data_IF_534190569296
#
_entry.id   IF_534190569296
#
_cell.length_a   1.000
_cell.length_b   1.000
_cell.length_c   1.000
_cell.angle_alpha   90.00
_cell.angle_beta   90.00
_cell.angle_gamma   90.00
#
_symmetry.space_group_name_H-M   'P 1'
#
loop_
_entity.id
_entity.type
_entity.pdbx_description
1 polymer ?
#
# COMPACT_ATOMS: atom_id res chain seq x y z
N UNK A 1 56.37 -77.53 45.50
CA UNK A 1 56.46 -77.18 44.27
C UNK A 1 55.70 -76.63 43.49
N UNK A 2 54.79 -75.68 43.20
CA UNK A 2 53.81 -75.72 42.35
C UNK A 2 53.37 -74.21 41.95
N UNK A 3 53.89 -73.54 41.33
CA UNK A 3 52.99 -72.07 40.83
C UNK A 3 51.86 -72.19 40.39
N UNK A 4 50.97 -71.07 40.78
CA UNK A 4 50.02 -71.14 40.35
C UNK A 4 49.74 -70.02 39.82
N UNK A 5 48.94 -69.90 38.43
CA UNK A 5 49.02 -68.87 37.01
C UNK A 5 47.44 -68.44 37.65
N UNK A 6 47.58 -67.30 38.05
CA UNK A 6 46.06 -66.34 37.85
C UNK A 6 45.82 -65.50 37.01
N UNK A 7 44.50 -65.89 36.38
CA UNK A 7 44.19 -65.15 34.93
C UNK A 7 43.63 -64.18 35.09
N UNK A 8 44.14 -63.25 34.64
CA UNK A 8 43.68 -61.82 34.74
C UNK A 8 42.48 -61.36 33.62
N UNK A 9 41.12 -61.45 33.55
CA UNK A 9 40.20 -61.27 32.97
C UNK A 9 40.01 -59.60 32.81
N UNK A 10 40.93 -59.06 31.74
CA UNK A 10 40.49 -57.77 31.49
C UNK A 10 38.80 -57.19 30.89
N UNK A 11 38.18 -56.89 31.67
CA UNK A 11 36.68 -56.44 31.17
C UNK A 11 36.88 -55.19 30.74
N UNK A 12 37.02 -54.96 29.20
CA UNK A 12 36.33 -54.18 27.84
C UNK A 12 35.10 -53.20 28.58
N UNK A 13 34.68 -51.86 29.48
CA UNK A 13 34.00 -51.21 29.35
C UNK A 13 33.77 -50.11 28.12
N UNK A 14 32.58 -50.53 27.66
CA UNK A 14 32.61 -50.04 26.39
C UNK A 14 31.46 -48.56 27.11
N UNK A 15 32.14 -47.55 27.03
CA UNK A 15 32.15 -45.58 27.34
C UNK A 15 30.80 -45.59 25.96
N UNK A 16 29.29 -45.76 26.37
CA UNK A 16 29.03 -45.06 25.05
C UNK A 16 28.74 -43.65 25.37
N UNK A 17 29.69 -43.17 24.46
CA UNK A 17 29.50 -41.26 24.60
C UNK A 17 28.44 -41.15 24.01
N UNK A 18 26.99 -40.35 24.44
CA UNK A 18 26.19 -40.03 24.32
C UNK A 18 26.36 -38.06 23.72
N UNK A 19 26.96 -37.83 22.60
CA UNK A 19 26.52 -36.60 22.19
C UNK A 19 25.06 -36.23 22.33
N UNK A 20 25.40 -34.78 22.62
CA UNK A 20 23.93 -34.11 22.62
C UNK A 20 23.83 -33.62 21.25
N UNK A 21 22.44 -34.08 20.23
CA UNK A 21 22.07 -33.78 19.36
C UNK A 21 21.98 -31.71 19.77
N UNK A 22 22.83 -31.31 19.02
CA UNK A 22 22.43 -29.91 18.76
C UNK A 22 21.30 -29.47 18.49
N UNK A 23 20.12 -29.15 18.32
CA UNK A 23 18.82 -28.76 17.44
C UNK A 23 19.54 -27.51 17.26
N UNK A 24 19.95 -27.49 15.58
CA UNK A 24 20.50 -26.13 14.92
C UNK A 24 18.61 -25.01 14.76
N UNK A 25 18.84 -24.56 15.41
CA UNK A 25 17.43 -23.39 14.73
C UNK A 25 17.12 -23.74 13.22
N UNK A 26 15.84 -23.82 12.80
CA UNK A 26 16.01 -23.88 11.11
C UNK A 26 16.31 -22.16 10.91
N UNK A 27 16.21 -22.14 9.71
CA UNK A 27 15.95 -20.89 9.71
C UNK A 27 14.43 -19.88 10.33
N UNK A 28 14.70 -18.72 11.03
CA UNK A 28 13.06 -18.10 11.25
C UNK A 28 12.47 -17.99 9.58
N UNK A 29 11.48 -18.44 9.14
CA UNK A 29 10.91 -18.03 7.97
C UNK A 29 11.07 -16.77 8.36
N UNK A 30 11.17 -15.61 7.44
CA UNK A 30 11.64 -14.27 7.38
C UNK A 30 10.34 -14.04 7.10
N UNK A 31 9.40 -13.42 7.93
CA UNK A 31 8.20 -13.09 7.93
C UNK A 31 8.24 -11.85 6.52
N UNK A 32 6.97 -12.37 5.50
CA UNK A 32 6.78 -11.74 4.27
C UNK A 32 6.91 -10.54 4.45
N UNK A 33 8.15 -9.37 3.74
CA UNK A 33 8.33 -8.01 4.55
C UNK A 33 6.97 -7.34 3.50
N UNK A 34 6.57 -5.79 3.53
CA UNK A 34 5.56 -5.55 3.52
C UNK A 34 6.17 -5.23 2.15
N UNK A 35 4.95 -5.79 0.61
CA UNK A 35 6.19 -5.07 -0.85
C UNK A 35 5.17 -3.72 -1.36
N UNK A 36 6.37 -2.80 -1.69
CA UNK A 36 7.02 -2.01 -2.09
C UNK A 36 6.24 -1.66 -3.58
N UNK A 37 4.95 -0.81 -4.22
CA UNK A 37 5.43 -0.97 -5.06
C UNK A 37 6.51 0.02 -6.02
N UNK A 38 6.69 -0.63 -7.20
CA UNK A 38 7.95 0.24 -7.56
C UNK A 38 7.12 0.93 -9.25
N UNK A 39 7.32 2.18 -9.27
CA UNK A 39 6.24 3.14 -10.29
C UNK A 39 7.32 3.16 -11.46
N UNK A 40 8.65 3.39 -11.18
CA UNK A 40 9.92 4.02 -11.97
C UNK A 40 10.60 2.82 -12.16
N UNK A 41 11.42 2.96 -13.82
CA UNK A 41 12.29 2.08 -13.78
C UNK A 41 13.87 2.95 -13.61
N UNK A 42 13.70 1.45 -12.38
CA UNK A 42 15.16 2.54 -12.01
C UNK A 42 16.76 2.44 -12.92
N UNK A 43 16.40 1.49 -14.16
CA UNK A 43 17.74 1.04 -14.80
C UNK A 43 17.42 2.09 -15.86
N UNK A 44 16.31 3.05 -16.30
CA UNK A 44 16.15 4.19 -17.23
C UNK A 44 15.65 4.88 -16.75
N UNK A 45 16.87 5.63 -15.62
CA UNK A 45 16.14 7.12 -15.07
C UNK A 45 15.89 7.95 -16.07
N UNK A 46 14.63 9.24 -15.68
CA UNK A 46 14.67 10.12 -16.26
C UNK A 46 16.22 11.02 -16.16
N UNK A 47 16.51 12.07 -17.16
CA UNK A 47 17.83 12.69 -16.85
C UNK A 47 17.27 14.09 -16.01
N UNK A 48 18.53 14.45 -15.47
CA UNK A 48 18.07 15.62 -14.55
C UNK A 48 17.26 16.71 -15.73
N UNK A 49 16.33 17.65 -14.94
CA UNK A 49 15.88 18.55 -15.55
C UNK A 49 16.51 19.91 -15.55
N UNK A 50 16.95 20.89 -16.29
CA UNK A 50 17.17 21.85 -15.88
C UNK A 50 16.28 22.92 -14.90
N UNK A 51 16.55 22.94 -13.73
CA UNK A 51 15.83 24.05 -12.41
C UNK A 51 16.14 25.27 -12.74
N UNK A 52 16.01 26.11 -13.69
CA UNK A 52 16.20 27.09 -14.77
C UNK A 52 15.49 28.22 -13.73
N UNK A 53 15.20 29.41 -12.77
CA UNK A 53 13.87 29.37 -13.11
C UNK A 53 12.99 29.13 -11.75
N UNK A 54 13.08 27.81 -11.40
CA UNK A 54 12.64 26.98 -10.08
C UNK A 54 12.76 27.65 -8.52
N UNK A 55 12.90 27.94 -8.33
CA UNK A 55 13.19 28.45 -6.72
C UNK A 55 12.81 27.87 -5.48
N UNK A 56 11.47 28.15 -5.78
CA UNK A 56 10.05 27.00 -4.43
C UNK A 56 9.12 26.86 -5.64
N UNK A 57 7.95 25.69 -4.79
CA UNK A 57 7.18 24.79 -5.24
C UNK A 57 6.18 25.07 -4.42
N UNK A 58 5.12 25.41 -4.86
CA UNK A 58 3.81 25.36 -3.80
C UNK A 58 2.99 24.06 -4.05
N UNK A 59 2.91 23.46 -3.47
CA UNK A 59 1.50 22.21 -3.33
C UNK A 59 0.05 23.03 -2.50
N UNK A 60 -0.31 22.16 -3.68
CA UNK A 60 -1.97 22.28 -2.73
C UNK A 60 -2.65 20.90 -2.65
N UNK A 61 -3.08 20.77 -1.46
CA UNK A 61 -3.49 19.49 -1.06
C UNK A 61 -4.79 19.84 -0.17
N UNK A 62 -5.45 18.83 0.32
CA UNK A 62 -6.57 19.19 1.53
C UNK A 62 -6.04 18.41 2.76
N UNK A 63 -7.18 18.48 3.63
CA UNK A 63 -6.52 18.08 4.99
C UNK A 63 -7.53 17.14 5.73
N UNK A 64 -8.07 15.91 5.27
CA UNK A 64 -9.19 15.42 5.76
C UNK A 64 -9.55 13.78 5.43
N UNK A 65 -7.64 13.69 4.45
CA UNK A 65 -7.84 12.15 3.94
C UNK A 65 -6.81 11.56 4.24
N UNK A 66 -6.51 11.11 5.79
CA UNK A 66 -5.46 10.23 6.16
C UNK A 66 -5.66 8.64 5.56
N UNK A 67 -4.49 7.80 5.19
CA UNK A 67 -3.20 8.40 5.80
C UNK A 67 -2.32 9.16 5.22
N UNK A 68 -3.09 9.92 3.63
CA UNK A 68 -2.50 10.71 2.34
C UNK A 68 -2.17 12.18 3.10
N UNK A 69 -2.90 12.76 3.42
CA UNK A 69 -2.92 14.32 3.78
C UNK A 69 -3.74 14.65 4.60
N UNK A 70 -3.74 14.85 6.00
CA UNK A 70 -4.64 15.28 6.76
C UNK A 70 -3.65 16.14 7.78
N UNK A 71 -4.74 17.28 8.58
CA UNK A 71 -4.19 17.90 10.04
C UNK A 71 -4.07 16.97 10.96
N UNK A 72 -2.95 17.69 11.88
CA UNK A 72 -3.01 17.06 13.39
C UNK A 72 -3.57 18.17 14.02
N UNK A 73 -3.85 17.71 15.53
CA UNK A 73 -5.10 18.93 16.24
C UNK A 73 -4.25 20.00 16.31
N UNK A 74 -3.23 20.33 16.28
CA UNK A 74 -2.13 21.44 15.97
C UNK A 74 -2.22 22.67 14.72
N UNK A 75 -2.90 21.73 14.03
CA UNK A 75 -3.26 22.29 12.52
C UNK A 75 -2.46 22.43 11.74
N UNK A 76 -1.08 21.41 11.99
CA UNK A 76 -0.04 20.58 11.48
C UNK A 76 -0.43 19.75 10.25
N UNK A 77 0.02 20.43 8.95
CA UNK A 77 -0.32 19.00 7.57
C UNK A 77 0.73 18.07 7.96
N UNK A 78 0.22 16.89 7.71
CA UNK A 78 0.67 15.65 7.78
C UNK A 78 0.42 14.78 7.22
N UNK A 79 0.71 13.45 6.61
CA UNK A 79 0.28 12.19 5.98
C UNK A 79 1.73 11.90 4.64
N UNK A 80 1.30 11.08 4.33
CA UNK A 80 2.31 9.88 3.02
C UNK A 80 2.62 11.86 1.85
N UNK A 81 1.40 11.96 1.38
CA UNK A 81 1.32 13.23 0.12
C UNK A 81 2.26 13.73 0.58
N UNK A 82 1.94 14.54 1.66
CA UNK A 82 2.59 15.88 2.46
C UNK A 82 4.20 15.60 2.99
N UNK A 83 4.56 14.23 3.74
CA UNK A 83 6.25 13.86 3.72
C UNK A 83 6.83 13.78 2.11
N UNK A 84 5.72 13.41 1.22
CA UNK A 84 6.65 13.08 -0.15
C UNK A 84 6.73 14.48 -0.64
N UNK A 85 6.10 15.70 -0.86
CA UNK A 85 5.87 16.78 -0.99
C UNK A 85 7.15 17.61 -0.81
N UNK A 86 7.82 17.19 1.22
CA UNK A 86 8.82 17.30 1.77
C UNK A 86 10.14 17.18 0.83
N UNK A 87 9.95 15.63 0.78
CA UNK A 87 11.02 15.03 0.04
C UNK A 87 11.41 15.48 -1.19
N UNK A 88 10.52 15.68 -1.62
CA UNK A 88 10.82 16.20 -3.54
C UNK A 88 11.23 17.26 -3.39
N UNK A 89 10.90 18.54 -2.75
CA UNK A 89 11.68 19.58 -2.37
C UNK A 89 12.95 19.35 -1.90
N UNK A 90 13.23 18.23 -0.88
CA UNK A 90 14.75 18.47 -0.54
C UNK A 90 15.40 18.04 -1.28
N UNK A 91 15.12 16.97 -2.19
CA UNK A 91 16.01 16.28 -3.34
C UNK A 91 16.10 17.35 -4.57
N UNK A 92 15.03 18.51 -4.93
CA UNK A 92 15.03 18.86 -5.86
C UNK A 92 16.27 20.81 -5.43
N UNK A 93 16.30 20.58 -3.94
CA UNK A 93 17.06 21.66 -3.37
C UNK A 93 16.57 22.96 -3.51
N UNK A 94 14.96 23.03 -3.57
CA UNK A 94 14.25 23.90 -3.57
C UNK A 94 13.13 24.89 -2.26
N UNK A 95 13.16 25.23 -2.24
CA UNK A 95 12.27 25.97 -0.75
C UNK A 95 10.42 25.49 -1.69
N UNK A 96 9.69 24.82 -0.45
CA UNK A 96 8.63 24.09 -0.66
C UNK A 96 7.33 25.09 0.28
N UNK A 97 6.47 25.15 -0.11
CA UNK A 97 5.13 25.66 0.90
C UNK A 97 4.05 24.32 0.34
N UNK A 98 3.24 24.04 1.23
CA UNK A 98 2.30 23.10 1.13
C UNK A 98 0.95 23.40 1.49
N UNK A 99 0.14 24.21 1.26
CA UNK A 99 -1.38 24.68 1.78
C UNK A 99 -2.25 24.09 1.22
N UNK A 100 -3.28 23.50 2.53
CA UNK A 100 -4.70 22.90 2.45
C UNK A 100 -5.80 23.39 2.51
N UNK A 101 -6.41 22.95 0.90
CA UNK A 101 -7.77 23.80 0.32
C UNK A 101 -8.70 22.44 0.56
N UNK A 102 -10.20 23.13 0.75
CA UNK A 102 -11.17 22.05 -0.13
C UNK A 102 -11.07 21.33 -1.42
N UNK A 103 -11.13 20.40 -1.26
CA UNK A 103 -11.06 19.22 -2.45
C UNK A 103 -11.50 19.95 -3.65
N UNK A 104 -12.74 20.24 -3.90
CA UNK A 104 -13.48 20.99 -4.99
C UNK A 104 -12.53 22.35 -5.66
N UNK A 105 -12.15 22.82 -4.90
CA UNK A 105 -11.52 24.02 -4.87
C UNK A 105 -10.38 24.20 -5.50
N UNK A 106 -9.28 23.00 -5.40
CA UNK A 106 -7.77 22.63 -6.00
C UNK A 106 -7.89 22.96 -7.07
N UNK A 107 -8.70 22.40 -8.19
CA UNK A 107 -8.25 22.57 -9.80
C UNK A 107 -8.29 23.91 -9.89
N UNK A 108 -9.12 24.73 -9.58
CA UNK A 108 -9.74 26.33 -9.45
C UNK A 108 -8.54 26.95 -9.42
N UNK A 109 -8.04 26.71 -7.94
CA UNK A 109 -6.98 27.71 -7.63
C UNK A 109 -5.38 27.38 -8.53
N UNK A 110 -5.20 26.29 -8.87
CA UNK A 110 -4.14 25.80 -9.91
C UNK A 110 -4.63 26.63 -10.87
N UNK A 111 -5.49 26.77 -11.47
CA UNK A 111 -5.90 27.23 -12.57
C UNK A 111 -5.69 29.31 -13.04
N UNK A 112 -5.38 29.35 -11.02
CA UNK A 112 -5.16 30.38 -10.85
C UNK A 112 -4.20 30.75 -10.46
N UNK A 113 -3.27 30.08 -10.68
CA UNK A 113 -1.86 30.11 -10.14
C UNK A 113 -1.85 30.70 -8.38
N UNK A 114 -2.62 29.81 -7.95
CA UNK A 114 -2.48 29.77 -6.35
C UNK A 114 -1.37 28.91 -5.98
N UNK A 115 -1.29 28.04 -6.74
CA UNK A 115 -0.46 26.72 -6.08
C UNK A 115 0.30 26.42 -7.96
N UNK A 116 1.34 25.34 -7.51
CA UNK A 116 1.99 25.28 -8.79
C UNK A 116 2.17 23.77 -9.49
N UNK A 117 1.61 22.54 -8.23
CA UNK A 117 1.20 21.51 -8.09
C UNK A 117 0.47 20.84 -7.04
N UNK A 118 -0.27 19.60 -7.59
CA UNK A 118 -2.10 19.22 -6.60
C UNK A 118 -1.28 17.68 -5.85
N UNK A 119 -1.05 17.73 -4.74
CA UNK A 119 -0.84 16.68 -4.18
C UNK A 119 -1.80 16.07 -3.19
N UNK A 120 -2.82 15.56 -3.73
CA UNK A 120 -4.06 15.74 -3.33
C UNK A 120 -4.69 13.85 -3.13
N UNK A 121 -3.84 12.97 -3.75
CA UNK A 121 -4.38 11.94 -4.28
C UNK A 121 -5.20 11.82 -5.36
N UNK A 122 -5.14 12.80 -6.19
CA UNK A 122 -6.18 12.84 -7.67
C UNK A 122 -5.78 11.70 -8.30
N UNK A 123 -7.12 10.66 -9.09
CA UNK A 123 -7.15 9.73 -9.61
C UNK A 123 -6.47 9.84 -10.55
N UNK A 124 -5.82 9.76 -11.79
CA UNK A 124 -5.29 9.67 -12.90
C UNK A 124 -6.84 8.74 -13.79
N UNK A 125 -7.69 9.52 -14.25
CA UNK A 125 -8.00 9.05 -15.20
C UNK A 125 -8.78 9.77 -16.43
N UNK A 126 -9.45 9.59 -17.38
CA UNK A 126 -9.97 10.13 -18.55
C UNK A 126 -10.25 11.43 -18.44
N UNK A 127 -10.93 11.74 -17.40
CA UNK A 127 -12.06 13.16 -16.99
C UNK A 127 -10.67 14.23 -16.36
N UNK A 128 -9.90 13.64 -15.42
CA UNK A 128 -9.11 14.62 -14.84
C UNK A 128 -7.98 15.06 -15.70
N UNK A 129 -7.33 14.06 -16.46
CA UNK A 129 -6.24 14.45 -17.83
C UNK A 129 -7.14 15.40 -18.97
N UNK A 130 -8.32 15.01 -19.03
CA UNK A 130 -8.97 16.47 -19.67
C UNK A 130 -8.29 17.66 -19.30
N UNK A 131 -8.27 18.46 -17.85
CA UNK A 131 -8.51 19.06 -16.82
C UNK A 131 -6.50 19.62 -16.67
N UNK A 132 -5.73 18.80 -16.40
CA UNK A 132 -4.46 18.77 -15.79
C UNK A 132 -3.78 17.60 -16.08
N UNK A 133 -2.38 17.62 -16.56
CA UNK A 133 -1.26 16.99 -16.97
C UNK A 133 -0.68 16.40 -15.64
N UNK A 134 0.18 14.78 -15.78
CA UNK A 134 0.18 14.36 -14.36
C UNK A 134 1.20 13.52 -14.39
N UNK A 135 2.24 13.41 -13.32
CA UNK A 135 3.35 12.97 -13.48
C UNK A 135 2.58 11.08 -13.72
N UNK A 136 3.98 10.50 -13.77
CA UNK A 136 3.45 9.06 -13.44
C UNK A 136 2.67 8.63 -12.11
N UNK A 137 2.28 7.77 -11.75
CA UNK A 137 1.82 7.60 -10.67
C UNK A 137 2.54 7.37 -9.48
N UNK A 138 2.10 7.93 -8.28
CA UNK A 138 3.15 7.43 -7.15
C UNK A 138 2.09 6.65 -6.32
N UNK A 139 1.19 6.29 -6.10
CA UNK A 139 0.46 5.09 -5.85
C UNK A 139 -0.34 4.92 -6.24
N UNK A 140 -0.89 3.30 -6.25
CA UNK A 140 -2.40 2.72 -6.79
C UNK A 140 -2.94 2.60 -5.64
N UNK A 141 -4.56 2.09 -6.22
CA UNK A 141 -5.20 1.80 -4.50
C UNK A 141 -5.86 0.26 -5.48
N UNK A 142 -4.44 -0.84 -5.64
CA UNK A 142 -5.65 -2.29 -5.65
C UNK A 142 -7.10 -2.66 -4.57
N UNK A 143 -7.82 -3.55 -5.50
CA UNK A 143 -9.12 -3.93 -4.59
C UNK A 143 -8.54 -5.28 -4.23
N UNK A 144 -8.79 -5.54 -2.85
CA UNK A 144 -9.13 -6.80 -1.89
C UNK A 144 -9.88 -7.73 -1.62
N UNK A 145 -10.00 -8.65 -1.40
CA UNK A 145 -11.14 -9.21 -0.43
C UNK A 145 -10.15 -9.36 0.93
N UNK A 146 -11.20 -9.21 1.90
CA UNK A 146 -11.04 -8.80 3.63
C UNK A 146 -12.10 -10.21 4.19
N UNK A 147 -11.75 -11.26 4.53
CA UNK A 147 -12.69 -12.61 5.87
C UNK A 147 -11.58 -12.37 6.74
N UNK A 148 -13.27 -13.00 7.97
CA UNK A 148 -12.93 -13.86 9.02
C UNK A 148 -11.22 -14.78 8.62
N UNK A 149 -10.25 -14.69 9.73
CA UNK A 149 -9.36 -14.85 9.78
C UNK A 149 -9.24 -16.87 9.87
N UNK A 150 -9.88 -17.27 9.84
CA UNK A 150 -10.10 -18.72 9.75
C UNK A 150 -10.13 -19.17 8.01
N UNK A 151 -10.30 -18.37 7.30
CA UNK A 151 -10.84 -18.58 6.32
C UNK A 151 -9.30 -17.44 5.60
N UNK A 152 -9.23 -16.69 5.60
CA UNK A 152 -8.28 -15.58 4.99
C UNK A 152 -7.19 -16.03 4.18
N UNK A 153 -6.79 -17.15 4.24
CA UNK A 153 -5.39 -17.80 3.74
C UNK A 153 -6.09 -18.47 2.51
N UNK A 154 -7.30 -18.83 2.72
CA UNK A 154 -8.08 -19.19 1.02
C UNK A 154 -7.94 -18.60 0.35
N UNK A 155 -7.29 -19.10 -1.00
CA UNK A 155 -7.74 -18.23 -2.18
C UNK A 155 -9.07 -17.47 -2.71
N UNK A 156 -9.08 -16.35 -3.10
CA UNK A 156 -10.06 -15.19 -3.83
C UNK A 156 -10.26 -15.79 -5.19
N UNK A 157 -10.62 -16.81 -5.14
CA UNK A 157 -10.96 -17.07 -7.20
C UNK A 157 -12.35 -17.04 -7.43
N UNK A 158 -13.20 -16.75 -8.74
CA UNK A 158 -14.19 -17.22 -8.88
C UNK A 158 -14.88 -18.19 -8.85
N UNK A 159 -14.06 -19.69 -8.67
CA UNK A 159 -14.79 -20.74 -8.13
C UNK A 159 -14.76 -21.04 -6.71
N UNK A 160 -13.35 -21.00 -6.03
CA UNK A 160 -13.58 -20.36 -4.48
C UNK A 160 -14.61 -19.80 -3.94
N UNK A 161 -15.03 -18.77 -4.70
CA UNK A 161 -15.83 -17.78 -4.32
C UNK A 161 -17.54 -17.83 -4.89
N UNK A 162 -17.55 -18.85 -5.65
CA UNK A 162 -19.22 -19.23 -6.37
C UNK A 162 -19.75 -20.00 -5.20
N UNK A 163 -21.30 -18.95 -4.95
CA UNK A 163 -22.28 -19.70 -3.95
C UNK A 163 -21.99 -18.55 -2.69
N UNK A 164 -20.88 -18.04 -2.51
CA UNK A 164 -20.17 -17.31 -1.29
C UNK A 164 -20.94 -15.83 -1.48
N UNK A 165 -21.19 -15.65 0.22
CA UNK A 165 -21.73 -13.79 -0.07
C UNK A 165 -20.37 -13.34 0.17
N UNK A 166 -20.53 -12.27 -0.95
CA UNK A 166 -19.88 -11.18 -1.30
C UNK A 166 -20.51 -10.09 -0.56
N UNK A 167 -19.77 -9.24 0.26
CA UNK A 167 -20.39 -7.58 0.55
C UNK A 167 -19.67 -6.66 -0.30
N UNK A 168 -19.84 -6.06 -0.73
CA UNK A 168 -19.28 -4.70 -1.41
C UNK A 168 -20.24 -3.26 -1.30
N UNK A 169 -19.31 -1.76 -1.07
CA UNK A 169 -19.99 -0.93 -1.23
C UNK A 169 -21.19 -0.60 -2.56
N UNK A 170 -22.13 -0.30 -2.01
CA UNK A 170 -23.09 0.44 -3.24
C UNK A 170 -22.67 1.56 -4.23
N UNK A 171 -22.72 1.24 -5.40
CA UNK A 171 -22.34 2.03 -6.62
C UNK A 171 -20.69 2.55 -6.51
N UNK A 172 -20.22 1.38 -6.29
CA UNK A 172 -18.78 1.65 -5.87
C UNK A 172 -18.44 0.71 -7.63
N UNK A 173 -17.20 1.26 -7.88
CA UNK A 173 -16.52 0.43 -9.20
C UNK A 173 -16.11 -0.87 -8.22
N UNK A 174 -15.62 -1.61 -7.16
CA UNK A 174 -15.83 -2.47 -6.70
C UNK A 174 -17.20 -3.60 -6.67
N UNK A 175 -18.13 -2.87 -7.08
CA UNK A 175 -19.67 -3.84 -7.27
C UNK A 175 -19.35 -3.94 -8.60
N UNK A 176 -19.02 -3.26 -9.41
CA UNK A 176 -19.48 -3.24 -10.98
C UNK A 176 -17.89 -3.96 -11.49
N UNK A 177 -16.89 -4.19 -10.90
CA UNK A 177 -15.91 -5.30 -10.78
C UNK A 177 -16.13 -6.35 -10.33
N UNK A 178 -17.03 -7.12 -9.20
CA UNK A 178 -17.29 -8.33 -8.92
C UNK A 178 -18.47 -8.33 -9.88
N UNK A 179 -19.21 -7.76 -10.15
CA UNK A 179 -20.59 -7.91 -11.44
C UNK A 179 -20.09 -8.61 -12.67
N UNK A 180 -18.89 -7.99 -13.01
CA UNK A 180 -18.27 -8.59 -14.11
C UNK A 180 -17.55 -10.05 -13.85
N UNK A 181 -16.57 -9.97 -13.25
CA UNK A 181 -15.73 -10.90 -13.00
C UNK A 181 -15.81 -11.81 -11.58
N UNK A 182 -16.80 -11.95 -10.90
CA UNK A 182 -17.08 -13.09 -9.78
C UNK A 182 -18.83 -12.76 -9.87
N UNK A 183 -19.65 -13.27 -11.38
CA UNK A 183 -21.21 -13.48 -11.41
C UNK A 183 -21.66 -14.78 -10.80
N UNK A 184 -20.93 -15.67 -10.12
CA UNK A 184 -21.46 -16.76 -9.58
C UNK A 184 -21.63 -16.17 -7.72
N UNK A 185 -21.29 -15.19 -7.77
CA UNK A 185 -21.35 -15.00 -6.18
C UNK A 185 -22.42 -14.87 -5.63
N UNK A 186 -22.64 -14.58 -4.40
CA UNK A 186 -24.20 -13.75 -3.82
C UNK A 186 -23.42 -12.54 -3.30
N UNK A 187 -23.82 -11.87 -3.95
CA UNK A 187 -23.66 -10.04 -3.99
C UNK A 187 -24.40 -9.69 -2.99
N UNK A 188 -24.14 -8.79 -1.75
CA UNK A 188 -24.98 -7.88 -1.11
C UNK A 188 -24.15 -6.96 -1.16
N UNK A 189 -24.85 -5.32 -1.14
CA UNK A 189 -24.51 -3.95 -1.05
C UNK A 189 -24.66 -3.33 -0.18
N UNK A 190 -23.77 -2.55 0.49
CA UNK A 190 -24.35 -1.71 1.48
C UNK A 190 -23.98 -0.27 1.19
N UNK A 191 -24.66 0.57 2.10
CA UNK A 191 -24.44 2.06 1.74
C UNK A 191 -23.32 2.82 2.18
N UNK A 192 -22.55 1.60 4.00
CA UNK A 192 -21.49 2.45 4.15
C UNK A 192 -20.51 1.43 4.28
N UNK A 193 -19.22 1.73 4.57
CA UNK A 193 -18.24 0.96 5.13
C UNK A 193 -18.19 0.41 6.50
N UNK A 194 -18.88 1.32 7.25
CA UNK A 194 -19.35 0.78 8.48
C UNK A 194 -20.10 -0.55 8.36
N UNK A 195 -21.17 -0.53 8.06
CA UNK A 195 -22.08 -1.35 7.54
C UNK A 195 -21.63 -2.76 7.22
N UNK A 196 -20.83 -3.00 6.17
CA UNK A 196 -20.37 -3.97 5.26
C UNK A 196 -19.24 -4.75 6.45
N UNK A 197 -18.58 -3.59 7.00
CA UNK A 197 -17.63 -4.47 7.92
C UNK A 197 -18.08 -4.84 9.06
N UNK A 198 -19.22 -4.59 9.52
CA UNK A 198 -19.79 -4.69 10.68
C UNK A 198 -20.81 -6.31 10.41
N UNK A 199 -21.44 -6.47 9.05
CA UNK A 199 -21.82 -7.99 8.61
C UNK A 199 -20.51 -8.76 8.62
N UNK A 200 -19.32 -8.16 8.03
CA UNK A 200 -18.39 -9.69 8.06
C UNK A 200 -18.43 -10.01 9.52
N UNK A 201 -18.03 -8.81 10.65
CA UNK A 201 -17.87 -9.78 12.13
C UNK A 201 -18.93 -10.42 12.30
N UNK A 202 -20.08 -10.25 11.99
CA UNK A 202 -21.08 -10.77 12.75
C UNK A 202 -21.30 -12.10 11.96
N UNK A 203 -20.53 -12.41 10.98
CA UNK A 203 -21.01 -13.73 9.93
C UNK A 203 -22.00 -13.55 8.66
N UNK A 204 -22.59 -12.47 8.65
CA UNK A 204 -23.13 -12.12 7.66
C UNK A 204 -23.28 -12.20 6.49
N UNK A 205 -21.72 -11.85 5.76
CA UNK A 205 -21.38 -12.54 4.96
C UNK A 205 -19.83 -12.87 4.98
N UNK A 206 -19.60 -13.85 3.69
CA UNK A 206 -18.47 -14.52 3.99
C UNK A 206 -17.15 -13.58 3.81
N UNK A 207 -17.30 -12.59 2.76
CA UNK A 207 -15.98 -11.82 2.17
C UNK A 207 -16.57 -10.36 2.36
N UNK A 208 -15.67 -9.72 2.37
CA UNK A 208 -16.06 -8.47 1.53
C UNK A 208 -14.85 -8.35 0.37
N UNK A 209 -15.66 -7.13 -0.47
CA UNK A 209 -14.44 -7.28 -2.15
C UNK A 209 -14.27 -5.16 -1.59
N UNK A 210 -13.28 -4.55 -1.51
CA UNK A 210 -13.12 -3.36 -1.56
C UNK A 210 -11.72 -2.48 -1.80
N UNK A 211 -11.65 -1.45 -1.53
CA UNK A 211 -10.22 -0.78 -1.52
C UNK A 211 -9.70 -1.30 -0.33
N UNK A 212 -8.45 -1.85 -1.02
CA UNK A 212 -7.45 -2.31 -0.09
C UNK A 212 -6.54 -1.39 0.94
N UNK A 213 -6.68 0.33 0.44
CA UNK A 213 -6.39 0.88 1.44
C UNK A 213 -7.41 1.24 2.57
N UNK A 214 -7.95 0.81 2.71
CA UNK A 214 -9.65 1.33 3.47
C UNK A 214 -9.59 0.11 4.06
N UNK A 215 -9.43 -1.19 3.68
CA UNK A 215 -9.30 -2.47 4.12
C UNK A 215 -8.36 -2.36 4.99
N UNK A 216 -6.93 -2.21 4.50
CA UNK A 216 -6.15 -2.63 5.11
C UNK A 216 -5.79 -1.63 6.94
N UNK A 217 -6.35 -0.06 6.33
CA UNK A 217 -6.38 0.37 7.76
C UNK A 217 -7.26 0.27 8.55
N UNK A 218 -8.22 -0.28 8.44
CA UNK A 218 -9.55 -1.00 9.12
C UNK A 218 -8.85 -2.07 9.70
N UNK A 219 -8.03 -3.78 8.93
CA UNK A 219 -7.59 -4.02 9.43
C UNK A 219 -6.74 -4.21 10.07
N UNK A 220 -5.84 -2.80 10.58
CA UNK A 220 -5.31 -2.42 11.57
C UNK A 220 -6.02 -2.16 13.17
N UNK A 221 -7.15 -1.51 13.14
CA UNK A 221 -7.97 -1.12 13.92
C UNK A 221 -8.03 -2.38 14.83
N UNK A 222 -8.39 -2.06 15.83
CA UNK A 222 -8.75 -2.91 16.94
C UNK A 222 -10.00 -3.97 16.15
N UNK A 223 -10.97 -3.83 16.27
CA UNK A 223 -11.89 -4.50 15.34
C UNK A 223 -11.67 -5.03 13.90
N UNK A 224 -10.48 -4.65 13.53
CA UNK A 224 -10.24 -5.55 11.71
C UNK A 224 -9.28 -6.39 12.67
N UNK A 225 -8.07 -6.44 13.57
CA UNK A 225 -6.94 -6.92 13.92
C UNK A 225 -7.86 -8.37 14.90
N UNK A 226 -8.42 -8.06 15.42
CA UNK A 226 -9.56 -9.11 15.89
C UNK A 226 -10.03 -10.16 15.33
N UNK A 227 -10.84 -9.85 13.97
CA UNK A 227 -11.33 -10.80 13.70
C UNK A 227 -10.81 -11.08 12.40
N UNK A 228 -10.14 -10.43 11.28
CA UNK A 228 -10.12 -9.97 9.96
C UNK A 228 -8.40 -10.58 9.34
N UNK A 229 -8.62 -10.86 8.02
CA UNK A 229 -7.36 -10.43 7.44
C UNK A 229 -7.87 -10.70 6.43
N UNK A 230 -6.41 -10.08 5.26
CA UNK A 230 -6.99 -9.92 3.54
C UNK A 230 -7.27 -11.24 2.89
N UNK A 231 -7.42 -11.81 1.88
CA UNK A 231 -8.13 -12.62 1.35
C UNK A 231 -7.92 -12.82 -0.16
N UNK A 232 -6.46 -13.60 -0.62
CA UNK A 232 -6.24 -13.22 -2.55
C UNK A 232 -6.08 -11.64 -2.86
N UNK A 233 -5.98 -12.01 -3.48
CA UNK A 233 -5.34 -10.35 -4.67
C UNK A 233 -3.71 -10.19 -4.10
N UNK A 234 -2.94 -9.05 -5.02
CA UNK A 234 -4.46 -7.93 -5.21
C UNK A 234 -5.15 -7.68 -6.55
N UNK A 235 -6.25 -7.10 -6.76
CA UNK A 235 -6.88 -6.80 -8.33
C UNK A 235 -6.65 -5.89 -8.57
N UNK A 236 -6.02 -5.84 -9.97
CA UNK A 236 -5.41 -4.29 -10.26
C UNK A 236 -6.26 -4.48 -11.91
N UNK A 237 -6.98 -3.46 -11.87
CA UNK A 237 -7.97 -2.95 -13.31
C UNK A 237 -7.78 -1.57 -13.55
N UNK A 238 -7.55 -1.47 -14.16
CA UNK A 238 -7.35 0.29 -14.57
C UNK A 238 -8.95 1.15 -15.15
N UNK A 239 -9.32 0.16 -15.28
CA UNK A 239 -10.64 0.38 -16.36
C UNK A 239 -12.25 0.78 -14.67
N UNK A 240 -11.69 0.13 -14.21
CA UNK A 240 -11.96 -0.02 -12.29
C UNK A 240 -11.39 0.98 -11.31
N UNK A 241 -10.33 0.49 -11.66
CA UNK A 241 -9.62 1.17 -10.16
C UNK A 241 -8.95 3.12 -10.59
N UNK A 242 -8.76 3.04 -11.76
CA UNK A 242 -8.20 3.82 -12.63
C UNK A 242 -6.51 3.76 -12.67
N UNK A 243 -5.42 4.57 -13.22
CA UNK A 243 -4.11 4.14 -12.95
C UNK A 243 -4.00 4.59 -12.08
N UNK A 244 -4.24 5.14 -11.04
CA UNK A 244 -3.57 5.55 -9.55
C UNK A 244 -3.64 7.02 -10.05
N UNK A 245 -2.96 7.38 -8.57
CA UNK A 245 -2.99 8.71 -8.21
C UNK A 245 -1.36 9.44 -8.66
N UNK A 246 -1.09 10.62 -9.18
CA UNK A 246 -0.01 10.96 -9.56
C UNK A 246 -0.76 12.75 -8.80
N UNK A 247 0.93 12.82 -9.42
CA UNK A 247 0.86 15.14 -8.71
C UNK A 247 0.45 15.55 -10.12
N UNK A 248 -0.75 16.31 -9.89
CA UNK A 248 -0.91 17.24 -10.85
C UNK A 248 -0.29 18.71 -10.76
N UNK A 249 -0.08 18.47 -12.40
CA UNK A 249 0.18 20.22 -12.46
C UNK A 249 -0.54 20.82 -13.43
N UNK A 250 -0.58 22.14 -13.82
CA UNK A 250 -1.55 23.14 -14.85
C UNK A 250 -1.13 22.61 -16.30
N UNK A 251 -2.27 22.09 -16.72
CA UNK A 251 -2.57 21.75 -18.42
C UNK A 251 -1.69 21.82 -19.39
N UNK A 252 -0.68 21.34 -19.56
CA UNK A 252 0.46 22.19 -20.77
C UNK A 252 1.54 22.69 -20.17
N UNK A 253 1.85 22.48 -18.85
CA UNK A 253 2.98 22.39 -17.57
C UNK A 253 3.72 20.91 -17.72
N UNK A 254 4.50 21.12 -19.14
CA UNK A 254 5.36 19.69 -19.18
C UNK A 254 6.59 19.77 -18.43
N UNK A 255 7.34 20.95 -18.27
CA UNK A 255 8.80 20.92 -18.05
C UNK A 255 8.43 21.22 -15.97
N UNK A 256 7.11 21.90 -15.76
CA UNK A 256 6.93 20.94 -14.15
C UNK A 256 7.21 19.63 -13.70
N UNK A 257 6.21 19.00 -14.74
CA UNK A 257 6.20 17.45 -14.70
C UNK A 257 6.80 16.81 -15.15
N UNK A 258 7.77 16.93 -15.72
CA UNK A 258 9.47 15.94 -16.15
C UNK A 258 10.08 16.09 -14.65
N UNK A 259 10.49 17.76 -14.15
CA UNK A 259 11.06 17.92 -13.14
C UNK A 259 10.14 17.02 -11.81
N UNK A 260 9.04 16.66 -11.63
CA UNK A 260 8.63 16.44 -10.54
C UNK A 260 8.55 14.61 -10.84
N UNK A 261 8.52 13.82 -12.18
CA UNK A 261 8.88 13.09 -12.40
C UNK A 261 9.90 12.52 -12.23
N UNK A 262 10.59 13.17 -12.48
CA UNK A 262 13.10 13.14 -12.15
C UNK A 262 12.60 12.90 -10.47
N UNK A 263 12.04 13.73 -9.88
CA UNK A 263 12.48 13.68 -8.40
C UNK A 263 11.77 12.57 -7.45
N UNK A 264 10.88 12.20 -8.14
CA UNK A 264 9.71 11.08 -7.66
C UNK A 264 10.71 9.56 -8.00
N UNK A 265 11.48 9.18 -9.13
CA UNK A 265 12.37 8.44 -9.66
C UNK A 265 13.62 8.64 -8.63
N UNK A 266 14.11 9.57 -8.12
CA UNK A 266 15.40 10.24 -7.77
C UNK A 266 14.81 9.10 -6.15
N UNK A 267 13.90 9.91 -5.64
CA UNK A 267 13.39 9.45 -4.39
C UNK A 267 13.42 7.49 -4.09
N UNK A 268 12.71 7.12 -5.37
CA UNK A 268 12.68 5.77 -5.25
C UNK A 268 13.48 5.46 -5.52
N UNK A 269 14.71 5.77 -6.18
CA UNK A 269 16.23 5.04 -6.37
C UNK A 269 17.38 5.40 -4.88
N UNK A 270 17.09 6.06 -4.60
CA UNK A 270 17.15 6.27 -3.21
C UNK A 270 16.84 5.64 -2.01
N UNK A 271 15.72 5.07 -1.76
CA UNK A 271 14.73 4.31 -1.18
C UNK A 271 14.11 4.96 -0.06
N UNK A 272 14.47 6.63 -0.42
CA UNK A 272 13.56 7.58 0.72
C UNK A 272 12.01 7.21 0.22
N UNK A 273 11.64 6.96 -0.81
CA UNK A 273 10.45 6.40 -1.11
C UNK A 273 9.58 5.35 -0.52
N UNK A 274 10.58 4.14 -0.49
CA UNK A 274 10.15 3.15 -0.06
C UNK A 274 9.82 3.66 1.79
N UNK A 275 11.01 4.12 2.20
CA UNK A 275 11.14 3.94 3.67
C UNK A 275 9.52 5.35 4.51
N UNK A 276 9.40 6.14 3.31
CA UNK A 276 8.04 7.18 3.58
C UNK A 276 6.62 5.96 3.27
N UNK A 277 6.79 5.39 2.09
CA UNK A 277 5.28 4.17 2.08
C UNK A 277 5.39 3.47 3.03
N UNK A 278 6.35 2.66 4.02
CA UNK A 278 5.98 1.96 5.40
C UNK A 278 5.97 2.47 6.13
N UNK A 279 6.45 3.82 6.33
CA UNK A 279 5.64 4.54 7.65
C UNK A 279 4.29 5.07 7.30
N UNK A 280 3.55 4.79 6.34
CA UNK A 280 2.47 4.93 6.35
C UNK A 280 1.31 4.20 6.09
N UNK A 281 1.79 2.83 5.50
CA UNK A 281 1.58 1.71 4.90
C UNK A 281 1.88 0.47 5.86
N UNK A 282 2.28 0.04 6.86
CA UNK A 282 3.02 -1.05 7.76
C UNK A 282 2.34 -2.32 6.60
N UNK A 283 1.00 -2.37 6.96
CA UNK A 283 0.47 -3.71 6.56
C UNK A 283 0.22 -3.67 5.04
N UNK A 284 0.82 -4.37 4.42
CA UNK A 284 0.93 -4.68 2.73
C UNK A 284 -0.16 -4.87 2.66
N UNK A 285 -0.71 -3.89 1.34
CA UNK A 285 -1.96 -4.25 0.60
C UNK A 285 -1.95 -4.47 -0.99
N UNK A 286 -0.92 -4.58 -1.14
CA UNK A 286 -0.81 -5.31 -2.68
C UNK A 286 -0.26 -6.89 -2.45
#
# INVERSE_FOLDING_TARGET
MGFAAADFKRKLGLLAVLAPLALVPGPAAAGAGVFVPGFWDLKHRPAKPGLSGLRSLRFLTEDDYPPFHFALPDGTLSGFDVDLARAICDELKISCTIQARRFDTLIGALNDNQGDALMAAIRIDPQTRAMLDFTGPYYTAPARFASLKAIAAAPATPERLREKTVGVQARSAHEAYLERFFPDTIRKSYESQKLLREALIKGEIDTIFGDAISLSLWLESQDGQNCCGFRGGPFMDAKFFGDGAGIAVKKGNFQLRQVLDYALASLAARGIYTNLYLKYFPLGFY
#
